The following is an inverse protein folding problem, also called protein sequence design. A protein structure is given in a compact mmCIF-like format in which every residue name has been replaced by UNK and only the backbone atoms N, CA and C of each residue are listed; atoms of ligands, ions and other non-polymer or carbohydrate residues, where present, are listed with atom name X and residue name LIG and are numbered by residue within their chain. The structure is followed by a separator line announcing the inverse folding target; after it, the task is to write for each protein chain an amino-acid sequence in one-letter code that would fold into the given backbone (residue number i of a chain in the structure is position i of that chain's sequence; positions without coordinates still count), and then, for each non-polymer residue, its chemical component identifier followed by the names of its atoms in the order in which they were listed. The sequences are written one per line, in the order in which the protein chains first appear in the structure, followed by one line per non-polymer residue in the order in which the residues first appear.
data_IF_824582903362
#
_entry.id   IF_824582903362
#
_cell.length_a   1.000
_cell.length_b   1.000
_cell.length_c   1.000
_cell.angle_alpha   90.00
_cell.angle_beta   90.00
_cell.angle_gamma   90.00
#
_symmetry.space_group_name_H-M   'P 1'
#
loop_
_entity.id
_entity.type
_entity.pdbx_description
1 polymer ?
#
# COMPACT_ATOMS: atom_id res chain seq x y z
N UNK A 1 20.08 -6.45 -7.19
CA UNK A 1 19.36 -7.73 -6.92
C UNK A 1 18.77 -8.45 -7.75
N UNK A 2 17.42 -7.78 -8.38
CA UNK A 2 16.38 -7.88 -9.49
C UNK A 2 16.34 -8.61 -10.50
N UNK A 3 17.85 -7.59 -11.19
CA UNK A 3 18.88 -8.16 -12.52
C UNK A 3 19.57 -9.32 -12.16
N UNK A 4 19.82 -10.11 -11.74
CA UNK A 4 21.05 -10.90 -11.53
C UNK A 4 20.57 -11.64 -12.04
N UNK A 5 21.35 -12.32 -12.92
CA UNK A 5 20.94 -13.80 -13.59
C UNK A 5 21.22 -15.14 -12.38
N UNK A 6 22.12 -15.07 -11.58
CA UNK A 6 22.51 -15.91 -10.48
C UNK A 6 21.25 -15.79 -9.24
N UNK A 7 20.47 -14.89 -8.96
CA UNK A 7 19.29 -14.56 -8.07
C UNK A 7 18.12 -14.71 -8.95
N UNK A 8 17.07 -16.23 -8.28
CA UNK A 8 16.08 -16.62 -8.62
C UNK A 8 14.94 -16.43 -7.98
N UNK A 9 15.46 -15.83 -6.84
CA UNK A 9 14.40 -15.47 -6.00
C UNK A 9 14.67 -14.80 -4.85
N UNK A 10 14.14 -13.58 -4.16
CA UNK A 10 14.35 -12.30 -2.87
C UNK A 10 13.95 -12.36 -1.90
N UNK A 11 14.04 -12.68 -0.72
CA UNK A 11 13.81 -12.86 0.40
C UNK A 11 14.37 -11.48 1.44
N UNK A 12 13.03 -10.06 2.01
CA UNK A 12 13.24 -9.19 2.29
C UNK A 12 12.99 -9.48 3.64
N UNK A 13 14.12 -9.38 4.96
CA UNK A 13 13.29 -9.35 6.39
C UNK A 13 13.44 -7.81 6.68
N UNK A 14 12.30 -7.52 7.51
CA UNK A 14 11.45 -6.36 7.76
C UNK A 14 10.95 -6.33 8.91
N UNK A 15 10.65 -4.92 9.44
CA UNK A 15 9.57 -4.34 11.09
C UNK A 15 8.57 -4.88 10.20
N UNK A 16 7.76 -5.07 10.91
CA UNK A 16 6.65 -5.11 11.25
C UNK A 16 5.78 -4.39 10.53
N UNK A 17 6.10 -2.89 11.36
CA UNK A 17 5.17 -1.83 11.22
C UNK A 17 4.93 -1.25 10.10
N UNK A 18 5.49 -1.41 9.38
CA UNK A 18 5.91 -0.59 7.95
C UNK A 18 5.92 -1.80 6.97
N UNK A 19 6.06 -3.01 7.06
CA UNK A 19 6.29 -4.09 6.20
C UNK A 19 5.27 -4.00 4.84
N UNK A 20 4.14 -3.00 5.33
CA UNK A 20 2.73 -3.29 4.51
C UNK A 20 3.15 -2.19 2.88
N UNK A 21 3.74 -0.84 3.71
CA UNK A 21 4.24 0.12 2.99
C UNK A 21 5.11 0.13 2.13
N UNK A 22 6.50 -1.18 2.37
CA UNK A 22 7.36 -1.32 1.74
C UNK A 22 7.44 -1.98 0.83
N UNK A 23 6.54 -3.00 1.28
CA UNK A 23 5.79 -4.11 0.31
C UNK A 23 4.88 -3.34 -1.13
N UNK A 24 4.20 -2.50 -0.50
CA UNK A 24 3.64 -2.27 -1.79
C UNK A 24 4.37 -0.88 -2.55
N UNK A 25 5.38 -0.26 -2.07
CA UNK A 25 6.19 0.78 -2.68
C UNK A 25 6.68 -0.24 -3.98
N UNK A 26 7.34 -1.64 -3.38
CA UNK A 26 8.46 -2.35 -4.20
C UNK A 26 7.74 -3.28 -5.33
N UNK A 27 6.32 -3.32 -4.63
CA UNK A 27 5.19 -4.22 -5.72
C UNK A 27 4.94 -2.94 -6.79
N UNK A 28 4.94 -2.25 -6.76
CA UNK A 28 5.07 -0.81 -7.91
C UNK A 28 6.53 -0.20 -8.09
N UNK A 29 7.56 -0.44 -7.88
CA UNK A 29 8.36 0.18 -8.61
C UNK A 29 9.48 -0.80 -9.17
N UNK A 30 9.80 -2.25 -8.43
CA UNK A 30 10.49 -3.42 -8.75
C UNK A 30 10.02 -4.27 -10.01
N UNK A 31 10.64 -3.94 -11.42
CA UNK A 31 10.13 -4.51 -12.51
C UNK A 31 10.96 -5.75 -12.47
N UNK A 32 10.30 -6.78 -11.96
CA UNK A 32 11.12 -8.30 -12.31
C UNK A 32 9.73 -9.47 -11.93
N UNK A 33 9.99 -10.61 -12.93
CA UNK A 33 9.37 -11.68 -12.69
C UNK A 33 9.76 -12.49 -11.75
N UNK A 34 10.68 -12.27 -10.77
CA UNK A 34 11.15 -12.90 -9.62
C UNK A 34 10.42 -12.99 -8.26
N UNK A 35 9.90 -14.03 -7.63
CA UNK A 35 9.54 -13.94 -6.55
C UNK A 35 10.45 -12.84 -5.81
N UNK A 36 9.37 -12.19 -4.81
CA UNK A 36 9.88 -10.85 -4.22
C UNK A 36 8.95 -11.14 -2.97
N UNK A 37 9.45 -11.44 -1.93
CA UNK A 37 8.28 -12.25 -0.46
C UNK A 37 9.48 -11.20 0.70
N UNK A 38 8.34 -10.52 1.82
CA UNK A 38 8.86 -9.88 3.02
C UNK A 38 8.33 -10.81 3.73
N UNK A 39 9.01 -10.58 5.14
CA UNK A 39 8.88 -11.42 6.27
C UNK A 39 9.38 -10.59 7.41
N UNK A 40 9.03 -11.07 8.37
CA UNK A 40 9.47 -10.24 9.87
C UNK A 40 8.97 -11.59 10.79
N UNK A 41 8.95 -10.80 12.27
CA UNK A 41 8.16 -11.33 13.26
C UNK A 41 7.79 -10.53 14.02
N UNK A 42 6.26 -11.08 14.96
CA UNK A 42 5.44 -10.56 15.85
C UNK A 42 6.15 -10.71 17.45
N UNK A 43 6.65 -11.34 17.52
CA UNK A 43 7.75 -11.95 18.42
C UNK A 43 8.91 -12.05 18.60
N UNK A 44 9.56 -11.51 19.70
CA UNK A 44 11.03 -11.56 19.57
C UNK A 44 11.70 -13.07 19.41
N UNK A 45 12.76 -13.19 19.27
CA UNK A 45 13.56 -14.68 19.14
C UNK A 45 13.78 -15.21 20.62
N UNK A 46 13.75 -14.71 21.91
CA UNK A 46 13.42 -15.17 23.06
C UNK A 46 11.93 -15.60 23.48
N UNK A 47 10.90 -15.22 23.01
CA UNK A 47 9.41 -15.69 23.42
C UNK A 47 8.98 -17.08 23.03
N UNK A 48 8.52 -17.72 24.01
CA UNK A 48 7.50 -18.70 23.86
C UNK A 48 6.94 -19.13 22.43
N UNK A 49 6.99 -19.99 21.63
CA UNK A 49 6.49 -20.17 19.96
C UNK A 49 7.19 -18.78 19.46
N UNK A 50 8.21 -18.05 19.38
CA UNK A 50 8.90 -17.40 18.73
C UNK A 50 8.49 -17.60 17.35
N UNK A 51 7.94 -16.64 16.19
CA UNK A 51 6.75 -16.42 15.16
C UNK A 51 8.51 -16.61 13.89
N UNK A 52 9.38 -16.22 14.10
CA UNK A 52 10.09 -15.47 13.11
C UNK A 52 11.08 -16.35 12.79
N UNK A 53 11.30 -17.61 13.12
CA UNK A 53 11.94 -18.93 12.83
C UNK A 53 11.40 -19.59 11.32
N UNK A 54 9.82 -19.84 11.72
CA UNK A 54 9.07 -20.70 10.86
C UNK A 54 8.84 -19.58 9.70
N UNK A 55 8.41 -18.00 9.77
CA UNK A 55 7.83 -17.51 9.01
C UNK A 55 9.70 -16.86 8.07
N UNK A 56 10.42 -16.93 8.32
CA UNK A 56 11.76 -16.68 7.45
C UNK A 56 11.71 -18.30 6.29
N UNK A 57 11.68 -19.57 7.66
CA UNK A 57 11.97 -20.56 6.56
C UNK A 57 10.78 -20.39 5.27
N UNK A 58 9.52 -19.96 5.32
CA UNK A 58 8.75 -20.17 4.69
C UNK A 58 8.66 -19.24 3.76
N UNK A 59 9.26 -18.18 3.89
CA UNK A 59 9.91 -17.08 3.44
C UNK A 59 10.49 -17.75 1.79
N UNK A 60 11.69 -17.99 2.51
CA UNK A 60 12.82 -18.54 1.56
C UNK A 60 12.09 -19.73 0.50
N UNK A 61 11.52 -20.94 1.24
CA UNK A 61 10.51 -21.34 0.38
C UNK A 61 9.42 -21.29 -0.64
N UNK A 62 9.08 -20.14 -0.36
CA UNK A 62 8.14 -19.00 -0.80
C UNK A 62 8.80 -18.48 -2.09
N UNK A 63 10.00 -17.80 -1.62
CA UNK A 63 10.87 -17.08 -3.31
C UNK A 63 11.38 -18.26 -3.66
N UNK A 64 11.72 -19.48 -3.88
CA UNK A 64 12.16 -20.11 -4.51
C UNK A 64 11.19 -21.62 -5.19
N UNK A 65 10.05 -20.36 -5.40
CA UNK A 65 8.72 -21.21 -5.72
C UNK A 65 8.73 -20.43 -7.50
N UNK A 66 9.23 -20.58 -8.48
CA UNK A 66 9.07 -19.28 -9.44
C UNK A 66 7.63 -18.13 -9.93
N UNK A 67 6.57 -19.38 -9.84
CA UNK A 67 5.76 -18.95 -10.34
C UNK A 67 4.78 -18.13 -9.17
N UNK A 68 5.69 -17.61 -7.89
CA UNK A 68 5.39 -16.78 -7.05
C UNK A 68 4.85 -15.34 -7.90
N UNK A 69 6.35 -15.46 -8.51
CA UNK A 69 6.40 -14.09 -9.38
C UNK A 69 5.61 -13.33 -10.17
N UNK A 70 4.70 -14.25 -10.81
CA UNK A 70 3.70 -13.96 -11.29
C UNK A 70 2.19 -13.25 -10.36
N UNK A 71 2.43 -13.21 -8.91
CA UNK A 71 1.67 -12.64 -8.05
C UNK A 71 1.99 -11.40 -7.19
N UNK A 72 2.83 -10.81 -7.73
CA UNK A 72 3.62 -9.35 -7.57
C UNK A 72 4.68 -9.64 -6.06
N UNK A 73 4.58 -8.68 -5.50
CA UNK A 73 5.19 -8.26 -3.83
C UNK A 73 5.04 -9.17 -2.80
N UNK A 74 4.56 -10.22 -2.28
CA UNK A 74 4.13 -10.95 -1.22
C UNK A 74 4.60 -10.53 -0.19
N UNK A 75 3.67 -10.50 1.00
CA UNK A 75 4.08 -10.81 2.18
C UNK A 75 3.94 -12.50 2.71
N UNK A 76 5.12 -12.99 3.40
CA UNK A 76 4.82 -14.48 4.01
C UNK A 76 4.52 -14.53 5.62
N UNK A 77 3.60 -14.08 6.40
CA UNK A 77 3.91 -14.03 7.63
C UNK A 77 2.83 -15.32 8.12
N UNK A 78 2.83 -16.18 9.36
CA UNK A 78 1.97 -16.95 9.91
C UNK A 78 1.39 -18.10 8.97
N UNK A 79 2.21 -18.64 8.14
CA UNK A 79 1.98 -19.45 7.09
C UNK A 79 0.68 -19.06 6.28
N UNK A 80 0.69 -17.46 5.94
CA UNK A 80 -0.64 -17.02 5.23
C UNK A 80 0.66 -16.09 3.97
N UNK A 81 -0.07 -16.35 2.64
CA UNK A 81 0.36 -15.60 1.40
C UNK A 81 -0.39 -14.29 0.91
N UNK A 82 0.37 -13.00 1.54
CA UNK A 82 -0.67 -12.02 1.09
C UNK A 82 -0.25 -10.60 -0.16
N UNK A 83 -1.23 -10.64 -0.70
CA UNK A 83 -0.78 -9.48 -1.97
C UNK A 83 -0.46 -8.24 -1.22
N UNK A 84 0.54 -7.42 -1.14
CA UNK A 84 1.30 -6.20 -1.37
C UNK A 84 0.11 -5.07 -1.22
N UNK A 85 -0.53 -5.02 -1.99
CA UNK A 85 -1.58 -4.01 -1.98
C UNK A 85 -2.65 -4.21 -1.56
N UNK A 86 -3.32 -5.44 -0.67
CA UNK A 86 -4.42 -5.74 -0.24
C UNK A 86 -3.63 -5.87 1.30
N UNK A 87 -2.47 -6.32 1.87
CA UNK A 87 -1.96 -6.57 3.12
C UNK A 87 -2.10 -5.63 4.14
N UNK A 88 -2.56 -5.73 5.42
CA UNK A 88 -2.51 -4.97 6.45
C UNK A 88 -2.14 -5.16 7.98
N UNK A 89 -1.47 -4.56 8.60
CA UNK A 89 -0.87 -4.85 10.08
C UNK A 89 -2.13 -4.78 10.92
N UNK A 90 -2.76 -5.53 11.26
CA UNK A 90 -4.07 -5.33 11.86
C UNK A 90 -4.29 -5.19 13.84
N UNK A 91 -3.35 -5.76 14.16
CA UNK A 91 -2.71 -5.79 15.67
C UNK A 91 -1.84 -5.56 16.15
N UNK A 92 -1.56 -5.51 16.89
CA UNK A 92 -0.59 -4.42 17.65
C UNK A 92 0.61 -5.81 17.93
N UNK A 93 -0.12 -6.80 18.48
CA UNK A 93 0.77 -8.06 19.32
C UNK A 93 0.56 -9.29 18.76
N UNK A 94 -0.47 -9.86 18.19
CA UNK A 94 -0.97 -11.06 17.76
C UNK A 94 -0.09 -12.15 16.24
N UNK A 95 0.42 -12.92 16.17
CA UNK A 95 1.16 -12.92 15.23
C UNK A 95 0.59 -13.28 13.76
N UNK A 96 -0.90 -13.28 14.02
CA UNK A 96 -2.01 -13.39 13.03
C UNK A 96 -2.48 -12.07 13.12
N UNK A 97 -1.79 -11.16 12.41
CA UNK A 97 -1.48 -9.76 12.37
C UNK A 97 -2.15 -9.10 11.10
N UNK A 98 -1.50 -9.60 9.76
CA UNK A 98 -1.46 -9.38 8.80
C UNK A 98 -2.54 -9.74 8.11
N UNK A 99 -3.42 -8.98 7.16
CA UNK A 99 -4.78 -9.43 6.59
C UNK A 99 -4.97 -8.64 5.25
N UNK A 100 -5.51 -9.50 4.51
CA UNK A 100 -5.71 -8.60 3.17
C UNK A 100 -7.30 -8.17 3.47
N UNK A 101 -7.70 -7.39 3.98
CA UNK A 101 -9.18 -6.71 4.56
C UNK A 101 -10.06 -7.76 3.68
N UNK A 102 -11.24 -7.05 3.19
CA UNK A 102 -11.90 -7.75 2.14
C UNK A 102 -11.79 -8.61 0.91
N UNK A 103 -10.12 -8.45 0.60
CA UNK A 103 -9.81 -9.35 -0.64
C UNK A 103 -9.57 -10.96 0.00
N UNK A 104 -9.03 -10.61 1.27
CA UNK A 104 -8.57 -11.88 1.54
C UNK A 104 -7.17 -11.95 1.53
N UNK A 105 -6.39 -13.24 1.94
CA UNK A 105 -5.10 -13.61 1.47
C UNK A 105 -5.24 -14.02 0.01
N UNK A 106 -3.92 -14.39 -0.51
CA UNK A 106 -3.79 -15.34 -1.60
C UNK A 106 -3.71 -16.52 -1.61
N UNK A 107 -3.50 -16.84 -0.05
CA UNK A 107 -3.18 -18.74 -0.49
C UNK A 107 -2.38 -18.71 0.74
N UNK A 108 -2.23 -20.21 1.00
CA UNK A 108 -1.11 -20.41 2.20
C UNK A 108 -0.15 -21.27 2.02
N UNK A 109 0.60 -21.36 3.01
CA UNK A 109 2.30 -21.62 2.84
C UNK A 109 1.54 -23.74 3.69
N UNK A 110 1.23 -24.94 2.57
CA UNK A 110 1.50 -26.11 3.06
C UNK A 110 2.43 -26.72 2.49
N UNK A 111 3.16 -27.70 3.28
CA UNK A 111 4.14 -28.81 2.57
C UNK A 111 5.25 -27.95 1.86
N UNK A 112 6.17 -26.89 2.80
CA UNK A 112 6.91 -26.26 1.91
C UNK A 112 6.60 -25.66 0.74
N UNK A 113 5.40 -25.34 0.35
CA UNK A 113 4.83 -24.73 -1.19
C UNK A 113 3.95 -23.43 -0.80
N UNK A 114 3.54 -22.63 -1.79
CA UNK A 114 2.10 -21.66 -1.54
C UNK A 114 1.48 -22.39 -2.49
N UNK A 115 0.56 -22.33 -1.71
CA UNK A 115 -1.37 -23.16 -2.51
C UNK A 115 -1.79 -21.78 -2.57
N UNK A 116 -2.17 -21.13 -3.83
CA UNK A 116 -3.09 -19.85 -4.22
C UNK A 116 -4.36 -20.07 -4.71
N UNK A 117 -5.13 -19.56 -4.50
CA UNK A 117 -6.10 -19.40 -5.04
C UNK A 117 -6.78 -18.40 -5.26
N UNK A 118 -6.06 -17.43 -5.50
CA UNK A 118 -6.53 -15.84 -5.90
C UNK A 118 -5.32 -15.10 -6.43
N UNK A 119 -5.48 -14.28 -7.49
CA UNK A 119 -4.59 -13.29 -8.21
C UNK A 119 -4.76 -12.32 -8.35
N UNK A 120 -3.60 -11.22 -8.27
CA UNK A 120 -3.50 -10.14 -8.62
C UNK A 120 -4.16 -9.54 -9.66
N UNK A 121 -5.05 -8.72 -9.89
CA UNK A 121 -5.84 -8.05 -11.22
C UNK A 121 -5.20 -6.99 -11.65
N UNK A 122 -4.34 -5.96 -10.54
CA UNK A 122 -3.85 -5.05 -10.66
C UNK A 122 -2.54 -5.19 -11.16
N UNK A 123 -1.99 -3.83 -11.98
CA UNK A 123 -0.46 -3.51 -11.97
C UNK A 123 0.32 -4.21 -10.89
N UNK A 124 1.15 -4.54 -11.22
CA UNK A 124 2.20 -4.86 -10.24
C UNK A 124 3.61 -5.76 -11.05
N UNK A 125 4.68 -5.33 -10.41
CA UNK A 125 5.69 -5.99 -10.49
C UNK A 125 6.44 -5.72 -12.47
N UNK A 126 6.23 -6.70 -12.96
CA UNK A 126 6.93 -6.79 -13.72
C UNK A 126 5.53 -6.01 -15.31
N UNK A 127 4.43 -5.51 -14.73
CA UNK A 127 3.48 -5.25 -15.23
C UNK A 127 3.32 -3.24 -15.24
N UNK A 128 4.17 -3.18 -14.04
CA UNK A 128 4.24 -1.64 -13.68
C UNK A 128 4.75 -0.28 -14.54
N UNK A 129 4.46 0.41 -14.99
CA UNK A 129 5.45 1.32 -15.55
C UNK A 129 5.55 2.58 -14.59
N UNK A 130 5.49 2.64 -13.51
CA UNK A 130 6.24 3.83 -12.45
C UNK A 130 7.72 2.78 -11.80
N UNK A 131 8.23 3.94 -11.62
CA UNK A 131 9.59 3.65 -11.11
C UNK A 131 9.76 4.47 -10.09
N UNK A 132 10.77 4.50 -9.15
CA UNK A 132 11.33 5.17 -8.21
C UNK A 132 12.12 6.08 -8.40
N UNK A 133 11.46 7.28 -8.06
CA UNK A 133 12.20 8.76 -8.65
C UNK A 133 13.11 8.91 -7.26
N UNK A 134 14.41 9.72 -7.73
CA UNK A 134 15.30 9.82 -6.84
C UNK A 134 14.91 10.48 -5.74
N UNK A 135 13.64 11.48 -5.94
CA UNK A 135 13.44 12.07 -4.68
C UNK A 135 12.01 12.16 -4.88
N UNK A 136 11.22 11.53 -3.14
CA UNK A 136 9.90 11.44 -3.11
C UNK A 136 8.97 12.74 -3.20
N UNK A 137 8.28 13.09 -4.05
CA UNK A 137 7.36 14.38 -3.76
C UNK A 137 6.44 14.24 -2.33
N UNK A 138 6.79 16.06 -2.11
CA UNK A 138 5.89 15.75 -0.55
C UNK A 138 4.80 15.69 -0.72
N UNK A 139 3.97 14.29 0.26
CA UNK A 139 2.90 14.26 0.54
C UNK A 139 2.57 14.09 2.00
N UNK A 140 1.47 14.30 2.21
CA UNK A 140 0.84 14.16 3.63
C UNK A 140 -0.64 13.65 4.11
N UNK A 141 -0.27 12.49 4.99
CA UNK A 141 -1.59 12.15 4.86
C UNK A 141 -2.77 13.05 6.27
N UNK A 142 -4.36 13.36 6.06
CA UNK A 142 -5.24 13.78 7.01
C UNK A 142 -6.07 12.84 7.70
N UNK A 143 -5.92 13.31 8.68
CA UNK A 143 -7.05 11.79 9.45
C UNK A 143 -8.42 12.85 9.69
N UNK A 144 -9.41 12.67 9.22
CA UNK A 144 -10.55 12.94 9.27
C UNK A 144 -11.06 12.82 10.61
N UNK A 145 -11.45 13.63 11.88
CA UNK A 145 -12.06 13.39 12.60
C UNK A 145 -12.99 14.97 13.22
N UNK A 146 -13.84 13.98 14.59
CA UNK A 146 -14.79 15.34 14.93
C UNK A 146 -13.95 16.56 15.40
N UNK A 147 -14.17 17.86 14.67
CA UNK A 147 -13.22 19.29 15.05
C UNK A 147 -11.67 18.87 14.32
N UNK A 148 -11.48 18.35 13.20
CA UNK A 148 -10.66 19.03 12.70
C UNK A 148 -11.17 20.35 11.94
N UNK A 149 -10.25 21.50 11.78
CA UNK A 149 -10.46 22.40 11.34
C UNK A 149 -9.82 23.31 9.86
N UNK A 150 -10.02 23.42 9.13
CA UNK A 150 -9.76 24.23 7.97
C UNK A 150 -8.07 24.60 8.32
N UNK A 151 -8.28 25.20 9.21
CA UNK A 151 -6.71 25.42 9.62
C UNK A 151 -5.50 24.10 9.82
N UNK A 152 -5.81 23.56 10.22
CA UNK A 152 -5.03 21.94 10.41
C UNK A 152 -4.43 21.62 9.36
N UNK A 153 -5.44 21.32 8.53
CA UNK A 153 -5.54 21.67 7.26
C UNK A 153 -4.47 22.26 6.26
N UNK A 154 -4.68 23.56 6.02
CA UNK A 154 -3.72 24.07 5.51
C UNK A 154 -2.58 24.29 5.92
N UNK A 155 -2.02 24.25 7.55
CA UNK A 155 -1.29 23.88 7.80
C UNK A 155 -0.47 22.64 7.18
N UNK A 156 -1.25 21.63 7.50
CA UNK A 156 -0.36 20.30 6.69
C UNK A 156 -0.31 20.53 5.18
N UNK A 157 -0.74 21.23 4.54
CA UNK A 157 -1.33 21.55 2.89
C UNK A 157 0.57 22.16 2.83
N UNK A 158 0.92 23.08 3.75
CA UNK A 158 1.94 23.60 3.25
C UNK A 158 3.04 23.06 2.88
N UNK A 159 3.87 23.52 1.43
CA UNK A 159 5.06 22.96 1.05
C UNK A 159 5.08 21.15 0.75
N UNK A 160 3.38 20.92 0.55
CA UNK A 160 3.30 19.58 0.06
C UNK A 160 3.12 19.65 -1.61
N UNK A 161 2.96 18.54 -2.44
CA UNK A 161 2.00 18.54 -3.56
C UNK A 161 1.04 17.81 -3.86
N UNK A 162 0.39 16.90 -2.44
CA UNK A 162 -0.32 16.04 -2.35
C UNK A 162 -0.67 15.86 -0.95
N UNK A 163 -2.35 15.69 -0.54
CA UNK A 163 -2.34 15.51 0.23
C UNK A 163 -3.64 14.21 -0.07
N UNK A 164 -3.35 12.76 0.84
CA UNK A 164 -4.05 12.26 1.15
C UNK A 164 -5.34 12.48 2.09
N UNK A 165 -6.39 12.87 1.71
CA UNK A 165 -7.29 12.39 3.19
C UNK A 165 -8.58 11.74 3.34
N UNK A 166 -7.62 11.21 4.71
CA UNK A 166 -8.55 9.66 5.37
C UNK A 166 -9.98 10.00 5.86
N UNK A 167 -10.76 10.22 5.10
CA UNK A 167 -12.44 11.04 5.21
C UNK A 167 -12.87 10.13 5.84
N UNK A 168 -13.78 10.04 6.26
CA UNK A 168 -15.42 9.91 7.13
C UNK A 168 -15.69 8.57 6.12
N UNK A 169 -16.92 8.43 6.77
CA UNK A 169 -17.22 6.90 5.74
C UNK A 169 -17.50 7.66 4.24
N UNK A 170 -16.70 7.04 2.98
CA UNK A 170 -16.77 6.76 1.98
C UNK A 170 -15.71 8.09 1.65
N UNK A 171 -14.73 8.18 2.64
CA UNK A 171 -13.91 9.42 2.01
C UNK A 171 -14.52 10.87 2.51
N UNK A 172 -15.65 11.09 2.68
CA UNK A 172 -16.03 12.17 3.63
C UNK A 172 -15.18 12.47 4.08
N UNK A 173 -15.47 14.29 3.94
CA UNK A 173 -14.69 15.17 4.62
C UNK A 173 -15.81 16.40 5.53
N UNK A 174 -15.55 17.39 6.75
CA UNK A 174 -15.94 18.53 7.33
C UNK A 174 -16.00 19.06 5.85
N UNK A 175 -17.13 20.00 5.80
CA UNK A 175 -17.64 21.14 4.83
C UNK A 175 -16.47 22.64 4.59
N UNK A 176 -16.19 22.40 6.29
CA UNK A 176 -15.17 23.67 5.75
C UNK A 176 -13.65 22.88 6.02
N UNK A 177 -13.65 21.94 5.86
CA UNK A 177 -12.08 21.29 5.43
C UNK A 177 -11.94 21.42 3.71
N UNK A 178 -13.70 21.00 3.18
CA UNK A 178 -13.41 20.88 1.69
C UNK A 178 -13.41 21.84 1.16
N UNK A 179 -14.16 22.96 1.40
CA UNK A 179 -13.99 24.58 1.31
C UNK A 179 -12.72 25.25 1.33
N UNK A 180 -11.87 24.41 2.49
CA UNK A 180 -10.27 25.01 2.44
C UNK A 180 -9.73 24.53 1.56
N UNK A 181 -10.34 23.61 0.97
CA UNK A 181 -8.98 22.79 0.10
C UNK A 181 -9.35 23.31 -1.25
N UNK A 182 -10.51 23.46 -1.44
CA UNK A 182 -10.53 24.12 -3.12
C UNK A 182 -9.53 24.94 -3.59
N UNK A 183 -9.05 26.41 -2.99
CA UNK A 183 -7.99 27.18 -3.47
C UNK A 183 -6.62 26.36 -3.51
N UNK A 184 -6.31 25.81 -2.75
CA UNK A 184 -5.50 24.94 -2.84
C UNK A 184 -5.01 23.93 -3.46
N UNK A 185 -6.19 23.80 -4.12
CA UNK A 185 -6.03 22.60 -5.01
C UNK A 185 -6.19 23.19 -6.76
N UNK A 186 -6.56 24.60 -7.23
CA UNK A 186 -6.43 25.72 -8.05
C UNK A 186 -5.03 26.03 -7.58
N UNK A 187 -4.05 26.02 -7.12
CA UNK A 187 -3.29 26.14 -7.10
C UNK A 187 -2.47 25.10 -6.99
N UNK A 188 -2.60 23.82 -7.52
CA UNK A 188 -2.03 22.82 -7.95
C UNK A 188 -1.83 21.31 -6.99
N UNK A 189 -2.29 21.97 -5.78
CA UNK A 189 -2.30 20.58 -4.48
C UNK A 189 -2.88 19.46 -5.29
N UNK A 190 -2.52 18.21 -4.70
CA UNK A 190 -3.40 17.17 -5.56
C UNK A 190 -4.39 16.52 -4.44
N UNK A 191 -5.41 16.13 -4.27
CA UNK A 191 -5.94 15.55 -2.96
C UNK A 191 -6.80 14.28 -3.45
N UNK A 192 -6.28 13.19 -2.69
CA UNK A 192 -6.82 11.98 -2.80
C UNK A 192 -7.92 11.63 -1.55
N UNK A 193 -8.99 11.17 -1.91
CA UNK A 193 -9.87 10.62 -0.64
C UNK A 193 -9.49 9.30 -0.79
N UNK A 194 -9.34 8.77 0.79
CA UNK A 194 -9.53 7.47 1.22
C UNK A 194 -9.88 7.53 2.25
N UNK A 195 -10.67 6.71 3.10
CA UNK A 195 -11.37 6.21 4.09
C UNK A 195 -10.66 5.47 5.51
N UNK A 196 -11.06 6.28 7.22
CA UNK A 196 -10.46 5.88 7.62
C UNK A 196 -11.37 3.98 8.29
N UNK A 197 -12.67 4.17 7.63
CA UNK A 197 -12.73 2.40 7.66
C UNK A 197 -12.43 1.51 6.98
N UNK A 198 -12.23 0.44 7.66
CA UNK A 198 -11.22 -0.66 7.55
C UNK A 198 -11.94 -1.53 6.16
N UNK A 199 -13.10 -1.55 5.96
CA UNK A 199 -13.58 -2.11 4.41
C UNK A 199 -14.21 -0.96 3.83
N UNK A 200 -14.60 -1.36 2.44
CA UNK A 200 -15.51 -0.74 1.55
C UNK A 200 -14.49 0.41 0.45
N UNK A 201 -15.37 0.99 -0.50
CA UNK A 201 -14.42 1.48 -1.62
C UNK A 201 -14.41 3.05 -1.74
N UNK A 202 -13.60 4.10 -1.72
CA UNK A 202 -13.65 5.30 -2.13
C UNK A 202 -13.82 5.37 -3.85
N UNK A 203 -14.86 6.37 -3.99
CA UNK A 203 -15.54 6.43 -5.38
C UNK A 203 -15.66 7.70 -5.91
N UNK A 204 -15.58 8.29 -7.22
CA UNK A 204 -15.61 9.45 -7.54
C UNK A 204 -17.47 10.10 -7.16
N UNK A 205 -17.65 11.06 -6.60
CA UNK A 205 -18.99 11.74 -6.03
C UNK A 205 -18.63 13.40 -6.68
N UNK A 206 -19.75 13.74 -7.29
CA UNK A 206 -19.83 15.36 -7.73
C UNK A 206 -19.67 15.91 -6.66
N UNK A 207 -19.94 16.03 -5.42
CA UNK A 207 -19.93 16.76 -4.01
C UNK A 207 -17.95 17.22 -3.83
N UNK A 208 -17.10 16.70 -4.50
CA UNK A 208 -15.99 16.41 -4.26
C UNK A 208 -15.29 16.04 -5.66
N UNK A 209 -15.55 17.29 -7.03
CA UNK A 209 -14.95 17.14 -8.14
C UNK A 209 -13.87 17.37 -8.11
N UNK A 210 -12.74 16.94 -9.07
CA UNK A 210 -11.61 17.30 -8.83
C UNK A 210 -10.67 16.80 -7.69
N UNK A 211 -11.10 15.68 -7.09
CA UNK A 211 -10.12 15.15 -6.16
C UNK A 211 -10.03 13.82 -6.80
N UNK A 212 -8.99 13.23 -6.41
CA UNK A 212 -9.22 11.56 -6.94
C UNK A 212 -8.96 10.66 -6.08
N UNK A 213 -9.49 9.20 -6.04
CA UNK A 213 -10.47 8.56 -4.89
C UNK A 213 -9.12 7.65 -5.13
N UNK A 214 -9.33 6.72 -3.88
CA UNK A 214 -8.39 6.03 -3.50
C UNK A 214 -8.56 4.30 -3.55
N UNK A 215 -9.67 4.55 -4.09
CA UNK A 215 -10.81 3.25 -3.93
C UNK A 215 -10.56 2.62 -2.98
N UNK A 216 -9.70 1.19 -2.66
CA UNK A 216 -9.77 0.46 -2.01
C UNK A 216 -8.17 0.50 -0.94
N UNK A 217 -7.65 1.18 -1.51
CA UNK A 217 -6.24 1.54 -0.96
C UNK A 217 -6.78 2.34 0.48
N UNK A 218 -5.52 1.67 1.57
CA UNK A 218 -5.36 1.74 2.49
C UNK A 218 -4.53 3.60 1.96
N UNK A 219 -4.78 4.52 3.54
CA UNK A 219 -4.39 6.15 3.48
C UNK A 219 -2.68 6.33 3.20
N UNK A 220 -2.07 5.12 4.00
CA UNK A 220 -0.49 5.17 3.71
C UNK A 220 0.05 4.18 2.12
N UNK A 221 -1.02 3.44 1.56
CA UNK A 221 -0.80 3.26 0.49
C UNK A 221 -1.01 3.83 -0.58
N UNK A 222 -1.94 4.62 -0.44
CA UNK A 222 -2.18 5.64 -1.39
C UNK A 222 -1.60 7.01 -1.37
N UNK A 223 -0.76 7.50 -0.20
CA UNK A 223 0.11 8.54 -0.09
C UNK A 223 1.33 7.82 -1.34
N UNK A 224 1.76 6.61 -1.11
CA UNK A 224 2.83 6.14 -1.85
C UNK A 224 2.42 6.06 -3.17
N UNK A 225 1.33 5.74 -3.53
CA UNK A 225 0.92 5.47 -4.74
C UNK A 225 0.62 7.18 -5.72
N UNK A 226 0.24 8.06 -5.08
CA UNK A 226 0.27 9.71 -4.82
C UNK A 226 1.81 10.09 -5.27
N UNK A 227 2.87 9.83 -4.35
CA UNK A 227 3.77 9.85 -4.72
C UNK A 227 4.90 9.42 -5.76
N UNK A 228 4.53 8.19 -6.29
CA UNK A 228 4.83 8.11 -7.60
C UNK A 228 4.22 8.54 -8.83
N UNK A 229 2.74 9.15 -8.38
CA UNK A 229 2.17 9.44 -9.76
C UNK A 229 2.60 11.11 -9.72
N UNK A 230 2.85 11.91 -8.69
CA UNK A 230 3.43 12.97 -8.86
C UNK A 230 4.62 13.30 -9.44
N UNK A 231 5.65 11.95 -8.92
CA UNK A 231 6.56 11.95 -9.80
C UNK A 231 6.59 12.46 -11.65
N UNK A 232 5.43 11.23 -11.62
CA UNK A 232 5.11 11.64 -13.38
C UNK A 232 4.60 12.65 -13.92
N UNK A 233 3.52 13.11 -13.14
CA UNK A 233 2.69 13.87 -13.68
C UNK A 233 1.82 14.63 -12.53
N UNK A 234 1.06 15.95 -13.02
CA UNK A 234 0.29 16.89 -12.21
C UNK A 234 -0.91 16.66 -12.53
N UNK A 235 -1.47 16.04 -13.89
CA UNK A 235 -2.61 16.33 -14.36
C UNK A 235 -3.42 15.37 -13.30
N UNK A 236 -4.55 15.49 -13.18
CA UNK A 236 -5.69 14.97 -12.15
C UNK A 236 -6.16 14.02 -12.82
N UNK A 237 -7.04 13.98 -14.09
CA UNK A 237 -7.26 12.95 -14.71
C UNK A 237 -5.71 11.65 -14.88
N UNK A 238 -4.75 11.80 -15.13
CA UNK A 238 -3.69 10.97 -15.66
C UNK A 238 -3.55 9.97 -14.02
N UNK A 239 -3.43 11.03 -12.93
CA UNK A 239 -3.26 10.65 -11.46
C UNK A 239 -4.39 9.50 -11.44
N UNK A 240 -5.38 9.49 -11.52
CA UNK A 240 -6.47 8.96 -11.19
C UNK A 240 -6.32 7.93 -11.79
N UNK A 241 -6.50 8.11 -13.64
CA UNK A 241 -5.89 6.29 -14.48
C UNK A 241 -5.20 5.76 -13.67
N UNK A 242 -3.57 6.21 -13.02
CA UNK A 242 -2.84 5.46 -12.15
C UNK A 242 -3.36 4.85 -11.31
N UNK A 243 -4.93 5.46 -10.48
CA UNK A 243 -4.96 5.13 -9.30
C UNK A 243 -6.00 3.57 -9.42
N UNK A 244 -6.73 3.69 -10.73
CA UNK A 244 -7.50 2.73 -11.71
C UNK A 244 -6.94 1.61 -12.12
N UNK A 245 -5.27 1.60 -12.38
CA UNK A 245 -4.85 0.87 -12.77
C UNK A 245 -4.12 0.02 -11.80
N UNK A 246 -4.02 0.69 -10.64
CA UNK A 246 -2.78 0.41 -9.36
C UNK A 246 -3.63 -0.15 -8.37
#
# INVERSE_FOLDING_TARGET
VADREDVDGIVITHGTDTMEETAYFLDLTVHTIKPVVLTGSMRPATAISADGPLNLLEAVQAASWPDLGKYGVVIVMNSTVHSARFVEKTDTTHADTFKGRQMGCLGYMQDGRPRLYQQPLRKHTWSSDLAAPKELPAVAIVYAYVGLTADDVRRLAQGKAGLVITGLGHGKMPELVWQALQPLMEQGLVVVRAARALGGMVTQVPAYDGTVTADSLTPQKAKILLQLALAHTTDREKIQAIFDAY
#
